data_IF_772792259239
#
_entry.id   IF_772792259239
#
_cell.length_a   1.000
_cell.length_b   1.000
_cell.length_c   1.000
_cell.angle_alpha   90.00
_cell.angle_beta   90.00
_cell.angle_gamma   90.00
#
_symmetry.space_group_name_H-M   'P 1'
#
loop_
_entity.id
_entity.type
_entity.pdbx_description
1 polymer ?
#
# COMPACT_ATOMS: atom_id res chain seq x y z
N UNK A 1 0.95 30.50 -10.16
CA UNK A 1 2.00 29.65 -9.62
C UNK A 1 1.36 28.25 -10.90
N UNK A 2 2.34 27.57 -10.88
CA UNK A 2 2.34 26.59 -11.77
C UNK A 2 0.79 25.23 -11.01
N UNK A 3 0.02 24.59 -11.72
CA UNK A 3 -0.46 22.98 -10.94
C UNK A 3 0.01 21.98 -11.56
N UNK A 4 -0.09 21.98 -12.82
CA UNK A 4 -0.11 20.99 -13.75
C UNK A 4 0.23 21.14 -15.45
N UNK A 5 1.34 20.51 -15.95
CA UNK A 5 1.69 19.86 -17.07
C UNK A 5 1.10 19.05 -18.02
N UNK A 6 0.19 19.32 -19.37
CA UNK A 6 -0.37 18.76 -19.89
C UNK A 6 -0.41 18.22 -21.15
N UNK A 7 0.34 16.96 -21.93
CA UNK A 7 0.83 17.15 -23.58
C UNK A 7 -0.36 17.28 -24.09
N UNK A 8 -1.95 17.22 -24.40
CA UNK A 8 -3.08 17.31 -24.80
C UNK A 8 -3.85 18.28 -24.62
N UNK A 9 -4.22 19.15 -26.05
CA UNK A 9 -4.17 20.54 -26.01
C UNK A 9 -5.94 20.19 -25.13
N UNK A 10 -7.05 19.29 -25.44
CA UNK A 10 -8.03 19.26 -25.44
C UNK A 10 -8.43 18.83 -23.74
N UNK A 11 -7.22 17.91 -23.22
CA UNK A 11 -7.49 17.52 -22.07
C UNK A 11 -7.68 18.87 -21.20
N UNK A 12 -6.45 19.75 -21.46
CA UNK A 12 -5.89 21.13 -20.91
C UNK A 12 -7.02 21.86 -20.34
N UNK A 13 -7.62 22.20 -22.19
CA UNK A 13 -9.35 23.01 -22.42
C UNK A 13 -9.89 22.39 -21.44
N UNK A 14 -10.27 21.17 -21.51
CA UNK A 14 -11.48 20.41 -20.67
C UNK A 14 -11.53 20.61 -18.48
N UNK A 15 -9.98 20.36 -18.51
CA UNK A 15 -9.74 20.65 -17.59
C UNK A 15 -9.30 22.02 -16.91
N UNK A 16 -9.34 23.21 -17.51
CA UNK A 16 -9.19 24.36 -17.40
C UNK A 16 -11.01 25.16 -17.23
N UNK A 17 -11.73 24.54 -17.81
CA UNK A 17 -12.87 24.55 -17.96
C UNK A 17 -13.26 24.24 -16.63
N UNK A 18 -13.39 22.92 -16.26
CA UNK A 18 -13.98 22.79 -15.16
C UNK A 18 -13.38 23.08 -13.93
N UNK A 19 -11.91 24.09 -14.03
CA UNK A 19 -11.07 24.92 -12.61
C UNK A 19 -12.10 25.89 -12.62
N UNK A 20 -12.65 26.46 -13.94
CA UNK A 20 -13.31 27.59 -13.58
C UNK A 20 -14.80 27.92 -13.47
N UNK A 21 -15.20 26.45 -13.86
CA UNK A 21 -16.85 26.41 -12.99
C UNK A 21 -16.74 25.94 -11.62
N UNK A 22 -15.93 25.61 -11.14
CA UNK A 22 -15.62 25.21 -9.84
C UNK A 22 -14.80 26.62 -8.96
N UNK A 23 -15.20 27.91 -9.62
CA UNK A 23 -14.52 29.02 -9.07
C UNK A 23 -13.29 29.14 -8.87
N UNK A 24 -11.90 28.35 -9.51
CA UNK A 24 -10.51 28.20 -9.10
C UNK A 24 -10.44 29.23 -10.42
N UNK A 25 -9.12 30.02 -10.07
CA UNK A 25 -9.31 31.36 -10.79
C UNK A 25 -7.52 30.52 -11.56
N UNK A 26 -7.73 30.12 -12.73
CA UNK A 26 -6.18 29.50 -13.68
C UNK A 26 -6.35 30.36 -15.08
N UNK A 27 -5.24 30.41 -15.29
CA UNK A 27 -4.76 30.60 -16.71
C UNK A 27 -4.12 29.26 -17.87
N UNK A 28 -4.09 29.31 -18.75
CA UNK A 28 -3.19 28.39 -19.44
C UNK A 28 -2.09 29.04 -20.41
N UNK A 29 -0.96 28.68 -20.16
CA UNK A 29 0.15 28.86 -21.45
C UNK A 29 0.92 27.99 -22.07
N UNK A 30 1.12 27.73 -23.08
CA UNK A 30 1.71 26.82 -24.32
C UNK A 30 3.00 27.19 -23.91
N UNK A 31 4.33 26.10 -23.56
CA UNK A 31 5.48 26.04 -23.38
C UNK A 31 5.92 24.91 -24.05
N UNK A 32 6.66 24.95 -25.00
CA UNK A 32 7.23 23.81 -25.54
C UNK A 32 6.93 22.88 -25.70
N UNK A 33 5.48 23.40 -26.06
CA UNK A 33 4.49 22.02 -26.98
C UNK A 33 3.36 21.20 -25.41
N UNK A 34 4.09 21.55 -24.70
CA UNK A 34 3.21 21.18 -23.32
C UNK A 34 2.27 22.70 -23.08
N UNK A 35 1.01 21.86 -22.35
CA UNK A 35 0.00 23.10 -21.71
C UNK A 35 0.22 23.20 -20.38
N UNK A 36 0.30 24.45 -20.30
CA UNK A 36 0.86 24.48 -18.87
C UNK A 36 -0.53 25.37 -18.02
N UNK A 37 -0.96 24.64 -16.83
CA UNK A 37 -2.31 25.66 -15.98
C UNK A 37 -1.35 26.23 -15.09
N UNK A 38 -1.67 27.62 -15.01
CA UNK A 38 -1.42 28.22 -13.61
C UNK A 38 -2.72 28.14 -12.78
N UNK A 39 -2.03 28.60 -11.73
CA UNK A 39 -3.37 29.18 -10.74
C UNK A 39 -2.73 30.33 -10.33
N UNK A 40 -4.36 31.19 -10.25
CA UNK A 40 -3.90 33.06 -10.27
C UNK A 40 -3.78 33.26 -8.55
N UNK A 41 -4.73 32.56 -8.01
CA UNK A 41 -4.93 32.71 -6.35
C UNK A 41 -4.11 31.61 -6.26
N UNK A 42 -2.96 31.55 -5.10
CA UNK A 42 -2.33 30.86 -4.37
C UNK A 42 -3.30 30.43 -3.35
N UNK A 43 -4.67 31.11 -2.45
CA UNK A 43 -5.27 30.75 -1.42
C UNK A 43 -5.96 29.19 -1.93
N UNK A 44 -6.36 29.21 -3.32
CA UNK A 44 -7.04 27.96 -3.77
C UNK A 44 -6.23 26.70 -3.90
N UNK A 45 -5.27 26.74 -4.09
CA UNK A 45 -4.87 25.66 -4.19
C UNK A 45 -4.66 24.57 -3.78
N UNK A 46 -5.11 24.20 -2.43
CA UNK A 46 -5.57 22.50 -2.28
C UNK A 46 -6.84 22.80 -2.55
N UNK A 47 -7.76 23.43 -3.07
CA UNK A 47 -9.04 23.31 -3.51
C UNK A 47 -9.21 22.73 -4.75
N UNK A 48 -8.01 23.90 -5.41
CA UNK A 48 -7.27 23.43 -6.85
C UNK A 48 -6.98 21.64 -6.93
N UNK A 49 -6.11 21.46 -6.19
CA UNK A 49 -5.29 20.22 -6.44
C UNK A 49 -6.40 19.08 -6.21
N UNK A 50 -7.40 18.79 -5.19
CA UNK A 50 -8.33 18.49 -5.09
C UNK A 50 -9.48 18.04 -6.18
N UNK A 51 -9.73 19.50 -6.85
CA UNK A 51 -10.57 19.75 -8.10
C UNK A 51 -9.96 18.55 -9.24
N UNK A 52 -8.38 18.81 -9.39
CA UNK A 52 -7.79 18.00 -10.62
C UNK A 52 -7.71 16.70 -10.34
N UNK A 53 -7.51 16.08 -8.74
CA UNK A 53 -7.86 14.88 -8.88
C UNK A 53 -9.11 14.21 -9.18
N UNK A 54 -9.95 14.99 -8.51
CA UNK A 54 -11.25 14.16 -8.93
C UNK A 54 -11.58 14.14 -10.37
N UNK A 55 -11.29 15.51 -11.27
CA UNK A 55 -11.22 15.51 -12.62
C UNK A 55 -10.42 14.19 -13.06
N UNK A 56 -9.56 13.54 -12.43
CA UNK A 56 -8.46 12.68 -13.08
C UNK A 56 -9.62 11.39 -12.98
N UNK A 57 -9.69 11.26 -11.65
CA UNK A 57 -10.59 10.40 -11.53
C UNK A 57 -11.82 10.40 -12.19
N UNK A 58 -12.31 11.05 -12.43
CA UNK A 58 -14.26 10.91 -13.16
C UNK A 58 -13.30 10.99 -14.52
N UNK A 59 -12.81 11.26 -15.36
CA UNK A 59 -12.31 10.80 -16.72
C UNK A 59 -11.83 9.52 -16.72
N UNK A 60 -11.23 8.73 -15.39
CA UNK A 60 -10.51 7.36 -15.18
C UNK A 60 -12.01 6.76 -15.60
N UNK A 61 -12.96 7.34 -14.54
CA UNK A 61 -14.40 6.24 -14.37
C UNK A 61 -15.17 5.84 -15.64
N UNK A 62 -15.06 7.17 -16.15
CA UNK A 62 -16.09 7.50 -17.82
C UNK A 62 -15.25 6.36 -19.02
N UNK A 63 -13.82 5.87 -19.21
CA UNK A 63 -13.67 5.10 -19.55
C UNK A 63 -13.99 4.04 -18.92
N UNK A 64 -14.35 3.36 -17.51
CA UNK A 64 -14.50 2.08 -17.31
C UNK A 64 -16.19 1.79 -17.44
N UNK A 65 -16.91 2.75 -18.16
CA UNK A 65 -18.31 1.97 -18.99
C UNK A 65 -17.74 1.96 -20.32
N UNK A 66 -17.14 1.53 -20.57
CA UNK A 66 -16.57 0.48 -21.68
C UNK A 66 -15.72 -0.70 -21.76
N UNK A 67 -16.69 -1.52 -20.36
CA UNK A 67 -16.33 -2.72 -19.99
C UNK A 67 -16.23 -3.92 -20.93
N UNK A 68 -16.18 -3.65 -22.15
CA UNK A 68 -15.02 -5.12 -22.94
C UNK A 68 -14.08 -5.66 -22.49
N UNK A 69 -13.88 -6.79 -22.24
CA UNK A 69 -12.73 -7.48 -21.53
C UNK A 69 -11.38 -6.63 -21.75
N UNK A 70 -11.24 -5.78 -21.06
CA UNK A 70 -10.20 -5.08 -20.75
C UNK A 70 -9.15 -5.90 -20.30
N UNK A 71 -8.47 -7.22 -20.90
CA UNK A 71 -7.32 -8.15 -20.46
C UNK A 71 -6.04 -6.94 -20.47
N UNK A 72 -5.99 -5.61 -21.07
CA UNK A 72 -4.83 -4.47 -20.87
C UNK A 72 -4.83 -4.08 -19.72
N UNK A 73 -5.80 -3.49 -18.77
CA UNK A 73 -5.67 -3.22 -17.52
C UNK A 73 -5.28 -3.81 -16.66
N UNK A 74 -5.25 -5.43 -16.54
CA UNK A 74 -4.41 -6.21 -15.52
C UNK A 74 -3.20 -6.44 -15.88
N UNK A 75 -2.71 -6.53 -17.58
CA UNK A 75 -1.31 -6.35 -17.59
C UNK A 75 -0.67 -5.10 -17.14
N UNK A 76 -1.35 -4.34 -17.60
CA UNK A 76 -0.76 -2.65 -17.23
C UNK A 76 -0.62 -3.05 -15.55
N UNK A 77 -1.22 -3.03 -15.39
CA UNK A 77 -1.13 -2.85 -13.31
C UNK A 77 0.08 -3.92 -13.00
N UNK A 78 0.25 -5.05 -13.69
CA UNK A 78 1.05 -6.27 -13.26
C UNK A 78 2.59 -5.42 -14.16
N UNK A 79 2.42 -5.06 -15.17
CA UNK A 79 3.74 -4.11 -15.39
C UNK A 79 4.44 -3.18 -14.63
N UNK A 80 3.22 -2.36 -14.27
CA UNK A 80 3.41 -0.86 -13.59
C UNK A 80 3.94 -1.39 -11.89
N UNK A 81 3.78 -2.32 -11.32
CA UNK A 81 3.85 -2.69 -10.35
C UNK A 81 3.86 -4.46 -9.80
N UNK A 82 4.84 -4.59 -10.20
CA UNK A 82 5.50 -6.30 -10.35
C UNK A 82 5.97 -6.60 -8.86
N UNK A 83 6.10 -5.60 -8.18
CA UNK A 83 6.22 -6.54 -6.70
C UNK A 83 4.95 -6.74 -5.82
N UNK A 84 4.46 -5.66 -5.95
CA UNK A 84 3.19 -6.01 -5.50
C UNK A 84 2.19 -7.19 -6.18
N UNK A 85 2.27 -7.12 -7.47
CA UNK A 85 1.51 -8.20 -8.12
C UNK A 85 1.48 -9.69 -7.74
N UNK A 86 3.43 -9.79 -7.36
CA UNK A 86 4.21 -11.07 -7.40
C UNK A 86 3.93 -11.91 -6.24
N UNK A 87 3.49 -10.60 -4.95
CA UNK A 87 3.31 -11.15 -3.64
C UNK A 87 2.11 -11.48 -3.78
N UNK A 88 0.70 -10.83 -4.28
CA UNK A 88 -0.47 -11.10 -4.29
C UNK A 88 -0.43 -12.08 -4.84
N UNK A 89 -0.17 -12.79 -6.15
CA UNK A 89 0.22 -13.80 -6.70
C UNK A 89 0.48 -15.12 -5.90
N UNK A 90 1.79 -14.93 -5.17
CA UNK A 90 2.16 -15.82 -4.39
C UNK A 90 1.48 -16.56 -3.01
N UNK A 91 0.72 -14.80 -2.72
CA UNK A 91 -0.33 -16.04 -1.19
C UNK A 91 -1.38 -16.40 -2.00
N UNK A 92 -2.22 -15.89 -3.04
CA UNK A 92 -3.23 -16.59 -3.90
C UNK A 92 -2.80 -18.19 -4.21
N UNK A 93 -1.31 -18.33 -4.38
CA UNK A 93 -1.07 -19.50 -5.30
C UNK A 93 -0.65 -20.54 -3.96
N UNK A 94 -0.12 -20.02 -3.06
CA UNK A 94 0.11 -20.78 -1.59
C UNK A 94 -1.28 -20.88 -0.66
N UNK A 95 -2.46 -20.57 -0.91
CA UNK A 95 -3.55 -20.95 -0.72
C UNK A 95 -3.99 -21.62 -0.95
N UNK A 96 -4.44 -21.82 -2.48
CA UNK A 96 -4.86 -22.71 -2.91
C UNK A 96 -4.25 -24.12 -3.31
N UNK A 97 -2.69 -24.26 -2.96
CA UNK A 97 -1.84 -25.22 -2.38
C UNK A 97 -2.18 -26.01 -1.32
N UNK A 98 -2.40 -24.96 -0.29
CA UNK A 98 -3.24 -25.25 1.31
C UNK A 98 -4.25 -26.01 1.53
N UNK A 99 -5.10 -25.53 0.32
CA UNK A 99 -6.77 -25.99 0.64
C UNK A 99 -6.62 -27.55 0.02
N UNK A 100 -5.27 -27.68 -1.00
CA UNK A 100 -5.55 -29.09 -1.59
C UNK A 100 -4.13 -30.31 -0.60
N UNK A 101 -3.55 -29.46 0.02
CA UNK A 101 -2.50 -30.05 1.30
C UNK A 101 -2.60 -29.42 2.20
N UNK A 102 -2.93 -29.43 3.27
CA UNK A 102 -2.54 -28.43 4.64
C UNK A 102 -0.88 -28.83 4.86
N UNK A 103 -0.51 -30.09 4.67
CA UNK A 103 0.52 -30.00 5.07
C UNK A 103 2.04 -29.22 4.73
N UNK A 104 1.05 -28.46 3.34
CA UNK A 104 2.07 -27.36 2.87
C UNK A 104 2.54 -26.52 3.65
N UNK A 105 1.62 -25.57 4.38
CA UNK A 105 2.14 -24.75 5.33
C UNK A 105 3.18 -25.44 6.67
N UNK A 106 3.43 -26.63 7.06
CA UNK A 106 4.38 -26.92 7.80
C UNK A 106 6.14 -26.45 7.26
N UNK A 107 5.67 -26.09 5.74
CA UNK A 107 7.33 -26.00 4.95
C UNK A 107 7.31 -24.52 5.01
N UNK A 108 6.16 -23.67 5.51
CA UNK A 108 6.47 -21.78 5.47
C UNK A 108 6.07 -21.38 6.82
N UNK A 109 5.98 -22.08 7.54
CA UNK A 109 5.23 -21.59 9.21
C UNK A 109 7.07 -21.21 10.08
N UNK A 110 6.60 -20.13 10.84
CA UNK A 110 8.24 -19.88 11.24
C UNK A 110 8.48 -21.29 12.52
N UNK A 111 9.39 -21.05 12.38
CA UNK A 111 10.18 -22.62 13.37
C UNK A 111 11.69 -22.44 13.23
N UNK A 112 11.83 -21.68 14.59
CA UNK A 112 12.85 -21.40 15.40
C UNK A 112 13.84 -22.46 14.67
N UNK A 113 13.56 -23.54 15.46
CA UNK A 113 14.64 -24.80 15.38
C UNK A 113 15.25 -24.84 13.64
N UNK A 114 14.35 -24.81 12.86
CA UNK A 114 14.46 -25.11 11.48
C UNK A 114 15.55 -24.09 10.52
N UNK A 115 15.16 -22.90 11.36
CA UNK A 115 16.14 -21.72 10.87
C UNK A 115 17.13 -21.53 11.30
N UNK A 116 17.77 -21.54 12.33
CA UNK A 116 18.89 -22.23 13.43
C UNK A 116 19.91 -23.09 12.66
N UNK A 117 18.91 -24.55 13.18
CA UNK A 117 19.99 -25.74 12.70
C UNK A 117 19.70 -26.15 11.09
N UNK A 118 18.88 -25.85 10.47
CA UNK A 118 18.93 -26.21 9.47
C UNK A 118 18.57 -25.17 8.16
N UNK A 119 19.36 -24.01 8.36
CA UNK A 119 19.17 -23.07 7.82
C UNK A 119 18.04 -22.40 7.05
N UNK A 120 17.28 -22.90 7.26
CA UNK A 120 15.64 -22.41 6.27
C UNK A 120 15.02 -20.81 6.76
N UNK A 121 16.43 -20.38 6.17
CA UNK A 121 15.95 -18.65 6.52
C UNK A 121 14.84 -18.11 6.14
N UNK A 122 14.23 -18.53 4.99
CA UNK A 122 12.77 -18.17 3.98
C UNK A 122 11.62 -18.22 5.10
N UNK A 123 12.02 -19.16 6.38
CA UNK A 123 10.79 -19.13 7.69
C UNK A 123 10.43 -17.92 7.96
N UNK A 124 11.63 -17.06 7.89
CA UNK A 124 11.54 -15.73 8.61
C UNK A 124 10.11 -14.88 7.92
N UNK A 125 10.16 -14.98 6.65
CA UNK A 125 9.56 -14.25 5.68
C UNK A 125 8.15 -14.84 4.79
N UNK A 126 7.93 -16.40 5.24
CA UNK A 126 7.44 -17.53 4.60
C UNK A 126 5.44 -16.82 5.04
N UNK A 127 5.76 -17.30 6.39
CA UNK A 127 4.36 -16.84 6.97
C UNK A 127 3.58 -15.94 6.37
N UNK A 128 3.78 -14.78 6.35
CA UNK A 128 3.52 -13.91 5.44
C UNK A 128 1.89 -14.28 4.41
N UNK A 129 2.64 -15.04 4.01
CA UNK A 129 1.98 -15.40 2.45
C UNK A 129 0.98 -16.49 3.11
N UNK A 130 0.83 -17.03 4.75
CA UNK A 130 -0.02 -18.22 4.82
C UNK A 130 -1.51 -17.70 5.51
N UNK A 131 -2.50 -18.06 4.79
CA UNK A 131 -4.38 -17.50 4.98
C UNK A 131 -4.59 -18.65 5.02
N UNK A 132 -5.38 -18.28 6.11
CA UNK A 132 -6.29 -19.65 7.04
C UNK A 132 -7.74 -19.98 6.40
N UNK A 133 -8.25 -19.20 5.67
CA UNK A 133 -9.88 -18.41 5.05
C UNK A 133 -9.58 -17.90 4.14
N UNK A 134 -10.96 -18.08 2.81
CA UNK A 134 -11.24 -17.17 1.96
C UNK A 134 -11.51 -15.73 1.94
N UNK A 135 -12.27 -15.20 3.81
CA UNK A 135 -12.06 -13.85 3.99
C UNK A 135 -10.95 -13.00 4.49
N UNK A 136 -9.70 -13.81 5.02
CA UNK A 136 -8.40 -13.64 5.52
C UNK A 136 -7.77 -13.18 4.16
N UNK A 137 -7.67 -14.22 3.27
CA UNK A 137 -7.54 -13.92 2.06
C UNK A 137 -7.49 -12.71 1.29
N UNK A 138 -8.83 -12.72 1.17
CA UNK A 138 -9.59 -11.47 0.61
C UNK A 138 -9.24 -10.31 0.89
N UNK A 139 -9.26 -10.34 1.81
CA UNK A 139 -8.90 -9.03 3.13
C UNK A 139 -7.52 -8.55 3.18
N UNK A 140 -7.12 -9.32 3.46
CA UNK A 140 -5.26 -9.21 2.84
C UNK A 140 -4.79 -8.56 1.74
N UNK A 141 -5.29 -9.06 0.66
CA UNK A 141 -5.13 -9.32 -0.42
C UNK A 141 -5.57 -7.82 -1.34
N UNK A 142 -6.64 -7.00 -0.64
CA UNK A 142 -7.48 -5.87 -0.84
C UNK A 142 -6.46 -4.76 -0.70
N UNK A 143 -6.41 -4.86 0.90
CA UNK A 143 -5.03 -3.91 1.33
C UNK A 143 -4.21 -4.12 0.78
N UNK A 144 -3.40 -5.07 0.46
CA UNK A 144 -1.90 -4.77 0.51
C UNK A 144 -1.92 -4.49 -1.46
N UNK A 145 -2.81 -4.96 -2.01
CA UNK A 145 -2.49 -4.39 -3.44
C UNK A 145 -2.82 -3.06 -4.00
N UNK A 146 -3.72 -2.45 -2.74
CA UNK A 146 -4.11 -0.89 -2.33
C UNK A 146 -3.06 -0.12 -2.34
N UNK A 147 -2.44 -0.76 -0.97
CA UNK A 147 -1.47 0.09 -0.34
C UNK A 147 0.19 0.11 -1.10
N UNK A 148 0.25 -1.57 -1.50
CA UNK A 148 1.29 -1.87 -1.74
C UNK A 148 1.65 -1.00 -3.61
N UNK A 149 1.17 -0.88 -3.87
CA UNK A 149 0.78 0.09 -5.14
C UNK A 149 1.22 1.19 -5.39
N UNK A 150 0.99 1.82 -4.05
CA UNK A 150 1.35 2.99 -3.85
C UNK A 150 2.42 3.45 -3.64
N UNK A 151 2.86 2.48 -2.40
CA UNK A 151 4.28 2.30 -2.28
C UNK A 151 5.38 2.18 -2.99
N UNK A 152 4.73 1.52 -4.01
CA UNK A 152 5.86 0.74 -5.22
C UNK A 152 5.42 1.91 -6.16
N UNK A 153 4.78 2.76 -6.66
CA UNK A 153 4.79 3.71 -7.17
C UNK A 153 5.32 5.07 -6.96
N UNK A 154 5.57 4.94 -5.76
CA UNK A 154 6.01 5.80 -4.86
C UNK A 154 8.07 6.42 -4.35
N UNK A 155 8.05 4.85 -3.86
CA UNK A 155 9.31 4.62 -3.40
C UNK A 155 9.87 3.32 -4.05
N UNK A 156 9.53 3.25 -5.36
CA UNK A 156 10.13 1.95 -5.86
C UNK A 156 9.96 0.60 -5.61
N UNK A 157 10.19 -0.56 -6.26
CA UNK A 157 10.03 -2.03 -5.73
C UNK A 157 11.06 -1.94 -4.44
N UNK A 158 12.59 -0.96 -4.29
CA UNK A 158 13.02 -1.72 -3.34
C UNK A 158 12.38 -0.88 -2.07
N UNK A 159 11.61 -0.02 -2.37
CA UNK A 159 11.24 0.62 -1.16
C UNK A 159 10.25 -0.31 -0.90
N UNK A 160 9.03 -0.61 -1.32
CA UNK A 160 8.59 -1.90 -0.73
C UNK A 160 8.72 -3.09 -0.54
N UNK A 161 9.47 -3.57 -0.88
CA UNK A 161 10.45 -4.79 -0.40
C UNK A 161 11.17 -4.34 0.80
N UNK A 162 11.73 -3.43 1.41
CA UNK A 162 12.36 -2.79 2.30
C UNK A 162 11.47 -3.13 3.50
N UNK A 163 10.25 -2.96 3.40
CA UNK A 163 9.50 -2.51 4.62
C UNK A 163 8.29 -3.33 4.35
N UNK A 164 8.45 -4.59 3.33
CA UNK A 164 7.51 -5.79 3.50
C UNK A 164 8.65 -6.81 4.33
N UNK A 165 10.33 -6.77 4.03
CA UNK A 165 11.21 -7.68 4.67
C UNK A 165 11.00 -7.03 6.23
N UNK A 166 11.17 -5.57 6.55
CA UNK A 166 11.63 -5.23 7.42
C UNK A 166 9.81 -5.60 8.87
N UNK A 167 8.81 -5.11 8.25
CA UNK A 167 8.00 -5.06 9.04
C UNK A 167 7.16 -6.67 9.23
N UNK A 168 7.73 -7.46 7.88
CA UNK A 168 7.08 -9.13 8.23
C UNK A 168 7.97 -9.96 8.96
N UNK A 169 9.64 -9.47 9.13
CA UNK A 169 10.18 -10.49 9.48
C UNK A 169 9.98 -10.25 11.06
N UNK A 170 10.07 -9.01 12.10
CA UNK A 170 9.83 -8.45 12.99
C UNK A 170 8.42 -8.61 13.70
N UNK A 171 7.10 -8.69 12.71
CA UNK A 171 6.01 -9.28 12.92
C UNK A 171 5.94 -10.63 13.25
N UNK A 172 6.61 -11.63 12.36
CA UNK A 172 6.68 -12.89 12.40
C UNK A 172 7.42 -13.79 14.00
N UNK A 173 8.67 -12.54 13.86
CA UNK A 173 9.25 -12.83 15.11
C UNK A 173 8.74 -12.74 16.38
N UNK A 174 8.13 -11.95 16.74
CA UNK A 174 7.19 -10.97 17.80
C UNK A 174 6.08 -12.21 17.84
N UNK A 175 5.17 -12.22 17.07
CA UNK A 175 4.28 -13.56 17.19
C UNK A 175 4.48 -14.63 17.35
N UNK A 176 5.65 -15.12 16.95
CA UNK A 176 6.10 -16.30 17.41
C UNK A 176 6.48 -16.71 19.00
N UNK A 177 7.02 -15.28 19.54
CA UNK A 177 7.38 -15.00 20.72
C UNK A 177 6.02 -15.40 21.70
N UNK A 178 5.34 -14.31 21.25
CA UNK A 178 3.78 -14.39 22.02
C UNK A 178 2.80 -15.92 21.91
N UNK A 179 3.31 -16.47 20.89
CA UNK A 179 2.30 -17.82 20.93
C UNK A 179 2.95 -18.74 21.61
N UNK A 180 3.79 -18.93 22.47
CA UNK A 180 4.86 -19.72 22.99
C UNK A 180 5.35 -20.47 22.17
N UNK A 181 6.07 -19.68 21.31
CA UNK A 181 7.32 -20.39 20.34
C UNK A 181 6.52 -21.27 19.31
N UNK A 182 4.87 -21.30 19.12
CA UNK A 182 4.10 -21.98 18.28
C UNK A 182 4.54 -21.06 17.09
N UNK A 183 4.54 -21.77 15.44
CA UNK A 183 4.49 -21.37 14.45
C UNK A 183 2.91 -21.14 13.61
N UNK A 184 1.90 -21.62 14.63
CA UNK A 184 0.19 -21.49 14.01
C UNK A 184 0.08 -20.46 13.87
N UNK A 185 0.91 -19.43 12.93
CA UNK A 185 -0.03 -18.15 12.59
C UNK A 185 0.78 -17.79 11.10
N UNK A 186 0.25 -17.13 10.50
CA UNK A 186 0.68 -16.18 9.34
C UNK A 186 -0.89 -15.49 8.84
N UNK A 187 -0.43 -14.71 7.66
CA UNK A 187 -1.29 -13.81 6.93
C UNK A 187 -0.16 -12.20 6.64
N UNK A 188 -0.66 -11.78 5.38
CA UNK A 188 -0.13 -10.57 5.10
C UNK A 188 -0.30 -9.44 6.22
N UNK A 189 -1.38 -9.57 7.05
CA UNK A 189 -1.66 -8.48 7.83
C UNK A 189 -0.69 -7.62 8.64
N UNK A 190 0.04 -8.31 9.31
CA UNK A 190 1.32 -7.57 9.79
C UNK A 190 1.83 -6.13 8.70
N UNK A 191 2.40 -6.99 7.50
CA UNK A 191 2.91 -5.86 6.70
C UNK A 191 1.87 -5.13 6.47
N UNK A 192 0.38 -5.36 6.02
CA UNK A 192 -0.05 -4.47 5.63
C UNK A 192 -0.54 -3.32 6.58
N UNK A 193 -0.40 -3.35 7.83
CA UNK A 193 -0.40 -2.87 9.54
C UNK A 193 0.64 -1.81 9.25
N UNK A 194 2.11 -2.82 8.90
CA UNK A 194 3.33 -1.78 8.70
C UNK A 194 3.68 -0.37 7.70
N UNK A 195 2.49 -0.95 6.77
CA UNK A 195 2.86 -0.20 5.00
C UNK A 195 1.48 0.88 5.65
N UNK A 196 0.69 0.95 6.70
CA UNK A 196 -0.31 1.82 6.99
C UNK A 196 0.16 2.91 7.64
N UNK A 197 1.18 1.98 8.65
CA UNK A 197 2.05 2.91 9.34
C UNK A 197 2.64 3.40 8.84
N UNK A 198 3.60 3.51 8.23
CA UNK A 198 4.88 3.81 7.40
C UNK A 198 4.56 4.97 6.45
N UNK A 199 3.39 5.08 6.03
CA UNK A 199 2.67 5.94 4.84
C UNK A 199 2.15 6.97 5.82
N UNK A 200 1.34 6.53 7.56
CA UNK A 200 0.85 7.87 8.24
C UNK A 200 1.79 8.15 8.82
N UNK A 201 3.16 7.97 8.95
CA UNK A 201 4.01 8.45 9.70
C UNK A 201 4.94 9.48 9.03
N UNK A 202 5.23 8.86 7.26
CA UNK A 202 5.72 9.76 6.71
C UNK A 202 4.95 10.95 5.75
N UNK A 203 4.04 10.69 6.20
CA UNK A 203 2.98 11.76 6.12
C UNK A 203 3.14 13.16 7.07
N UNK A 204 2.81 12.42 8.49
CA UNK A 204 3.53 13.29 9.41
C UNK A 204 4.54 14.33 9.86
N UNK A 205 5.67 13.60 9.00
CA UNK A 205 6.82 14.09 8.96
C UNK A 205 7.70 15.03 7.70
N UNK A 206 6.80 14.50 6.17
CA UNK A 206 6.59 15.41 5.17
C UNK A 206 5.93 16.09 4.92
N UNK A 207 4.76 16.06 5.25
CA UNK A 207 3.49 16.70 4.70
C UNK A 207 3.25 16.49 3.35
N UNK A 208 3.95 15.72 2.38
CA UNK A 208 3.68 15.19 1.32
C UNK A 208 2.75 14.79 1.07
N UNK A 209 1.87 15.17 0.15
CA UNK A 209 0.65 14.79 -0.20
C UNK A 209 -0.15 12.98 -0.93
N UNK A 210 1.47 12.95 -1.39
CA UNK A 210 1.75 11.61 -2.04
C UNK A 210 1.26 10.36 -1.13
N UNK A 211 2.00 10.55 0.38
CA UNK A 211 1.56 9.70 1.25
C UNK A 211 0.20 9.72 2.05
N UNK A 212 -0.66 11.05 1.94
CA UNK A 212 -1.65 11.69 2.73
C UNK A 212 -2.96 10.72 2.53
N UNK A 213 -3.62 10.33 1.16
CA UNK A 213 -5.10 10.01 1.24
C UNK A 213 -5.49 8.94 1.43
N UNK A 214 -4.33 7.85 1.91
CA UNK A 214 -4.86 6.46 2.26
C UNK A 214 -4.50 6.03 3.91
N UNK A 215 -3.63 6.92 4.47
CA UNK A 215 -3.16 6.61 5.66
C UNK A 215 -3.57 7.76 7.02
N UNK A 216 -4.27 8.63 6.65
CA UNK A 216 -5.01 9.53 8.03
C UNK A 216 -6.13 9.21 8.10
N UNK A 217 -7.00 8.43 7.54
CA UNK A 217 -8.34 7.87 8.30
C UNK A 217 -8.53 6.30 8.76
N UNK A 218 -7.68 5.79 7.08
CA UNK A 218 -7.37 4.15 7.48
C UNK A 218 -6.70 3.79 8.89
N UNK A 219 -5.24 4.38 8.88
CA UNK A 219 -4.60 4.00 10.03
C UNK A 219 -5.13 3.59 11.62
N UNK A 220 -5.87 5.07 11.99
CA UNK A 220 -6.71 4.88 13.04
C UNK A 220 -7.56 4.29 13.44
N UNK A 221 -8.72 4.11 12.23
CA UNK A 221 -10.14 3.12 12.18
C UNK A 221 -9.37 1.85 12.22
N UNK A 222 -8.20 1.38 11.33
CA UNK A 222 -7.85 -0.37 11.25
C UNK A 222 -7.14 -0.74 12.62
N UNK A 223 -6.19 0.44 13.21
CA UNK A 223 -5.62 0.59 14.46
C UNK A 223 -6.76 0.23 15.61
N UNK A 224 -8.45 0.80 15.77
CA UNK A 224 -9.18 0.56 16.40
C UNK A 224 -9.33 -0.81 16.21
N UNK A 225 -9.84 -1.07 15.05
CA UNK A 225 -10.36 -2.26 14.82
C UNK A 225 -9.48 -3.45 15.27
N UNK A 226 -7.84 -3.07 15.02
CA UNK A 226 -7.23 -4.44 15.88
C UNK A 226 -7.07 -4.74 17.36
N UNK A 227 -7.02 -3.60 17.73
CA UNK A 227 -8.06 -3.60 18.85
C UNK A 227 -8.83 -3.98 19.99
N UNK A 228 -10.09 -3.85 19.00
CA UNK A 228 -11.30 -4.44 19.18
C UNK A 228 -11.40 -5.63 18.94
N UNK A 229 -10.58 -6.43 18.23
CA UNK A 229 -10.65 -7.68 17.40
C UNK A 229 -9.83 -8.34 18.51
N UNK A 230 -8.53 -7.45 19.19
CA UNK A 230 -7.40 -8.13 20.23
C UNK A 230 -8.43 -8.67 21.39
N UNK A 231 -9.57 -7.75 21.84
CA UNK A 231 -10.38 -7.76 23.27
C UNK A 231 -11.22 -8.74 23.16
N UNK A 232 -11.68 -9.07 22.18
CA UNK A 232 -12.94 -9.96 21.54
C UNK A 232 -12.78 -11.33 20.81
N UNK A 233 -11.55 -11.58 20.25
CA UNK A 233 -11.68 -12.52 19.20
C UNK A 233 -10.13 -13.40 19.73
N UNK A 234 -10.16 -14.28 19.78
CA UNK A 234 -8.82 -15.37 19.71
C UNK A 234 -8.19 -15.86 18.36
N UNK A 235 -7.55 -16.46 18.28
CA UNK A 235 -6.89 -17.14 16.91
C UNK A 235 -6.54 -15.66 16.11
N UNK A 236 -6.59 -14.87 16.07
CA UNK A 236 -5.90 -13.89 15.50
C UNK A 236 -4.57 -13.07 16.06
N UNK A 237 -3.49 -13.07 15.26
CA UNK A 237 -2.35 -12.61 15.00
C UNK A 237 -2.48 -11.69 15.61
N UNK A 238 -2.94 -10.76 16.70
CA UNK A 238 -2.60 -9.44 17.23
C UNK A 238 -1.43 -8.76 17.51
N UNK A 239 -0.70 -9.57 17.91
CA UNK A 239 1.28 -9.23 18.13
C UNK A 239 1.74 -8.78 17.17
N UNK A 240 1.39 -9.85 15.55
CA UNK A 240 1.92 -9.34 14.94
C UNK A 240 1.36 -7.82 14.31
N UNK A 241 0.36 -7.95 13.88
CA UNK A 241 -0.42 -6.59 13.86
C UNK A 241 0.12 -4.84 14.34
N UNK A 242 0.28 -5.14 15.73
CA UNK A 242 0.64 -3.86 16.69
C UNK A 242 2.29 -3.68 16.08
N UNK A 243 3.03 -5.12 16.30
CA UNK A 243 4.78 -4.68 15.83
C UNK A 243 4.54 -4.48 14.44
N UNK A 244 4.46 -4.95 13.41
CA UNK A 244 3.84 -4.58 12.23
C UNK A 244 3.22 -2.85 11.92
N UNK A 245 3.04 -2.39 12.72
CA UNK A 245 2.34 -1.03 12.75
C UNK A 245 3.48 0.09 13.83
N UNK A 246 3.82 -0.80 14.56
CA UNK A 246 5.35 0.42 15.43
C UNK A 246 6.71 -0.39 14.46
N UNK A 247 7.24 -1.22 13.46
CA UNK A 247 8.04 -1.13 12.75
C UNK A 247 7.68 -0.58 11.58
N UNK A 248 6.91 0.09 11.11
CA UNK A 248 6.47 0.39 9.48
C UNK A 248 6.79 2.00 10.10
N UNK A 249 6.34 2.46 11.42
CA UNK A 249 6.71 4.21 11.97
C UNK A 249 8.13 4.14 11.94
N UNK A 250 9.01 3.28 12.73
CA UNK A 250 10.41 3.15 12.74
C UNK A 250 10.88 2.95 11.45
N UNK A 251 10.99 2.69 10.80
CA UNK A 251 11.19 2.00 9.69
C UNK A 251 10.57 4.13 8.98
N UNK A 252 9.49 4.54 8.17
CA UNK A 252 9.72 5.53 8.01
C UNK A 252 10.89 6.55 8.76
N UNK A 253 10.91 6.73 10.00
CA UNK A 253 11.46 7.35 10.72
C UNK A 253 12.93 7.32 10.50
N UNK A 254 13.39 6.47 10.27
CA UNK A 254 14.70 5.78 9.70
C UNK A 254 15.34 6.66 8.30
N UNK A 255 14.16 6.23 7.56
CA UNK A 255 14.59 6.58 6.19
C UNK A 255 14.22 8.19 5.83
N UNK A 256 13.30 8.95 6.62
CA UNK A 256 13.31 10.42 6.21
C UNK A 256 14.38 11.31 6.98
N UNK A 257 14.61 10.96 8.62
CA UNK A 257 15.51 11.35 9.40
C UNK A 257 16.61 10.96 9.20
N UNK A 258 17.18 9.26 9.43
CA UNK A 258 18.36 9.10 9.35
C UNK A 258 19.19 9.09 7.59
N UNK A 259 18.38 8.87 6.56
CA UNK A 259 18.65 8.52 5.63
C UNK A 259 18.64 9.14 4.46
N UNK A 260 17.48 10.48 4.76
CA UNK A 260 17.06 11.53 3.99
C UNK A 260 16.76 11.05 2.66
N UNK A 261 16.11 9.63 2.89
CA UNK A 261 15.90 9.33 1.15
C UNK A 261 14.67 9.79 1.05
N UNK A 262 13.76 10.09 1.34
CA UNK A 262 12.15 11.04 1.45
C UNK A 262 12.79 12.25 2.20
N UNK A 263 11.94 13.09 1.03
CA UNK A 263 11.88 14.70 1.39
C UNK A 263 9.86 15.27 1.25
#
# INVERSE_FOLDING_TARGET
MKLVEIDNKNVALDLVEYLKYNNIQVTLAEENSLFIIYLTNTEQLFKAKSLIFNYQKQKTSNNVHNFTSNTNGIVRIVKDNPCTSLFVLFSIVFYFIYLISSNFYGYLCFDLNSITKDFQIWRLVTPVFMHFSIAHIAFNMTIFAYMGRRIENYRGMGGLLGIIFFTGVFSNIFQYVHNDLHGNFGGMSGVCYGIMAYMFTSFQLTKNPGTYFVAKSMFPVLMLIAVVLALFMDGIAHTAHFVGAACGMVYSVIEIKVLKIVK
#
